data_IF_708324350776
#
_entry.id   IF_708324350776
#
_cell.length_a   1.000
_cell.length_b   1.000
_cell.length_c   1.000
_cell.angle_alpha   90.00
_cell.angle_beta   90.00
_cell.angle_gamma   90.00
#
_symmetry.space_group_name_H-M   'P 1'
#
loop_
_entity.id
_entity.type
_entity.pdbx_description
1 polymer ?
#
# COMPACT_ATOMS: atom_id res chain seq x y z
N UNK A 1 2.46 0.28 22.43
CA UNK A 1 2.98 0.29 20.53
C UNK A 1 3.24 -1.47 20.10
N UNK A 2 2.89 -1.48 19.56
CA UNK A 2 2.64 -2.81 18.91
C UNK A 2 3.29 -3.03 17.73
N UNK A 3 4.07 -4.28 17.34
CA UNK A 3 4.59 -4.58 16.29
C UNK A 3 4.05 -5.25 15.24
N UNK A 4 4.42 -4.63 14.01
CA UNK A 4 3.58 -5.69 12.99
C UNK A 4 4.43 -6.11 12.15
N UNK A 5 4.22 -7.23 11.76
CA UNK A 5 4.92 -7.73 10.00
C UNK A 5 4.01 -7.29 9.30
N UNK A 6 4.71 -6.03 8.06
CA UNK A 6 3.93 -6.06 7.01
C UNK A 6 4.80 -6.41 5.85
N UNK A 7 3.75 -7.06 5.03
CA UNK A 7 4.49 -8.08 3.68
C UNK A 7 3.88 -7.32 2.61
N UNK A 8 4.94 -6.43 1.69
CA UNK A 8 4.16 -6.52 -0.04
C UNK A 8 3.98 -7.82 -0.42
N UNK A 9 2.75 -8.02 -0.95
CA UNK A 9 2.50 -9.09 -1.81
C UNK A 9 2.52 -9.18 -2.87
N UNK A 10 2.97 -9.65 -4.30
CA UNK A 10 2.77 -9.75 -5.49
C UNK A 10 1.94 -11.42 -5.91
N UNK A 11 0.61 -11.24 -5.83
CA UNK A 11 0.10 -12.43 -5.71
C UNK A 11 -0.07 -13.52 -4.87
N UNK A 12 0.77 -14.13 -4.48
CA UNK A 12 0.66 -14.61 -3.13
C UNK A 12 2.82 -14.96 -2.83
N UNK A 13 3.23 -14.13 -3.57
CA UNK A 13 4.69 -14.12 -3.25
C UNK A 13 5.15 -12.68 -2.30
N UNK A 14 5.70 -12.55 -1.47
CA UNK A 14 5.97 -11.93 -0.25
C UNK A 14 7.41 -11.34 -1.27
N UNK A 15 7.08 -10.22 -2.04
CA UNK A 15 8.20 -9.15 -2.48
C UNK A 15 9.05 -8.45 -1.71
N UNK A 16 8.26 -7.64 -0.49
CA UNK A 16 9.21 -7.16 0.81
C UNK A 16 8.45 -7.44 1.93
N UNK A 17 9.14 -7.03 2.89
CA UNK A 17 8.82 -7.60 4.52
C UNK A 17 9.38 -6.24 5.69
N UNK A 18 8.58 -5.84 6.25
CA UNK A 18 9.55 -4.65 7.02
C UNK A 18 8.30 -5.16 8.73
N UNK A 19 9.25 -4.94 9.81
CA UNK A 19 8.79 -4.72 11.48
C UNK A 19 8.50 -2.89 11.05
N UNK A 20 7.25 -3.22 11.74
CA UNK A 20 6.61 -1.43 12.24
C UNK A 20 6.15 -1.32 13.05
N UNK A 21 6.54 -0.51 13.83
CA UNK A 21 5.77 -0.05 15.41
C UNK A 21 4.79 0.94 15.03
N UNK A 22 3.26 0.45 15.40
CA UNK A 22 2.10 1.22 14.90
C UNK A 22 1.20 1.01 16.79
N UNK A 23 0.21 1.51 16.29
CA UNK A 23 -1.10 1.91 17.00
C UNK A 23 -2.09 0.80 16.56
N UNK A 24 -2.15 0.65 14.81
CA UNK A 24 -2.79 -0.31 14.30
C UNK A 24 -2.34 -1.07 13.31
N UNK A 25 -2.95 -2.24 12.89
CA UNK A 25 -2.70 -3.09 11.71
C UNK A 25 -2.74 -1.54 10.36
N UNK A 26 -3.55 -1.27 10.25
CA UNK A 26 -3.74 -0.13 8.88
C UNK A 26 -2.48 1.43 9.54
N UNK A 27 -2.11 1.76 10.29
CA UNK A 27 -1.39 2.32 10.42
C UNK A 27 0.02 2.03 9.93
N UNK A 28 0.38 0.40 11.03
CA UNK A 28 1.34 -0.07 10.13
C UNK A 28 1.62 -0.35 8.62
N UNK A 29 0.51 -0.43 7.74
CA UNK A 29 0.62 -0.55 6.71
C UNK A 29 0.74 0.80 5.72
N UNK A 30 0.55 1.54 6.42
CA UNK A 30 0.58 3.30 5.36
C UNK A 30 2.32 3.67 5.38
N UNK A 31 2.66 3.43 6.82
CA UNK A 31 3.80 3.36 7.51
C UNK A 31 4.91 2.74 6.41
N UNK A 32 4.68 1.53 6.38
CA UNK A 32 5.65 0.80 5.83
C UNK A 32 5.58 1.01 4.21
N UNK A 33 4.33 1.31 3.78
CA UNK A 33 4.59 1.46 2.35
C UNK A 33 4.37 3.01 1.88
N UNK A 34 4.46 3.82 2.71
CA UNK A 34 4.69 5.31 2.48
C UNK A 34 2.71 5.40 1.45
N UNK A 35 2.12 4.70 1.60
CA UNK A 35 1.04 4.97 0.63
C UNK A 35 -0.09 4.79 1.42
N UNK A 36 -1.22 5.44 1.01
CA UNK A 36 -2.62 5.03 1.68
C UNK A 36 -3.08 3.72 0.98
N UNK A 37 -3.44 2.64 1.68
CA UNK A 37 -4.20 1.27 1.62
C UNK A 37 -5.24 1.91 2.12
N UNK A 38 -6.22 0.82 1.12
CA UNK A 38 -7.96 0.30 2.03
C UNK A 38 -8.01 -1.57 2.14
N UNK A 39 -9.12 -1.91 2.30
CA UNK A 39 -9.53 -2.86 2.76
C UNK A 39 -9.44 -3.34 1.61
N UNK A 40 -8.89 -4.86 1.63
CA UNK A 40 -8.71 -5.80 -0.07
C UNK A 40 -9.82 -5.86 -0.89
N UNK A 41 -9.35 -5.56 -2.24
CA UNK A 41 -10.38 -5.67 -3.46
C UNK A 41 -10.03 -6.70 -4.20
N UNK A 42 -9.41 -7.06 -4.30
CA UNK A 42 -8.60 -8.49 -5.24
C UNK A 42 -7.48 -7.69 -6.21
N UNK A 43 -6.72 -7.37 -5.62
CA UNK A 43 -5.64 -7.10 -6.13
C UNK A 43 -4.29 -7.74 -6.29
N UNK A 44 -3.53 -7.88 -7.32
CA UNK A 44 -2.53 -8.81 -8.04
C UNK A 44 -1.39 -7.82 -6.64
N UNK A 45 -1.28 -6.76 -6.17
CA UNK A 45 -0.38 -6.02 -5.53
C UNK A 45 -1.23 -5.72 -4.19
N UNK A 46 -0.61 -6.04 -3.06
CA UNK A 46 -1.65 -5.67 -1.66
C UNK A 46 -0.64 -6.06 -0.69
N UNK A 47 -1.14 -5.92 0.44
CA UNK A 47 -0.01 -5.68 1.96
C UNK A 47 -0.92 -6.83 2.67
N UNK A 48 0.11 -7.89 3.60
CA UNK A 48 -0.72 -8.55 4.19
C UNK A 48 0.20 -8.09 5.95
N UNK A 49 -0.59 -7.69 6.89
CA UNK A 49 0.04 -6.99 7.67
C UNK A 49 -0.33 -8.30 9.13
N UNK A 50 0.89 -8.47 9.87
CA UNK A 50 0.60 -9.48 10.87
C UNK A 50 1.24 -8.99 12.29
N UNK A 51 0.00 -9.20 13.06
CA UNK A 51 0.08 -8.69 14.38
C UNK A 51 1.30 -10.02 15.48
N UNK A 52 2.28 -9.65 16.00
CA UNK A 52 2.79 -10.56 15.89
C UNK A 52 2.88 -11.00 17.72
N UNK A 53 2.10 -10.01 18.31
CA UNK A 53 1.41 -11.14 19.44
C UNK A 53 0.48 -11.86 19.71
N UNK A 54 -0.52 -11.13 18.67
CA UNK A 54 -1.94 -11.66 18.53
C UNK A 54 -2.17 -12.59 17.34
N UNK A 55 -0.99 -12.84 16.24
CA UNK A 55 -0.99 -13.38 15.54
C UNK A 55 -2.44 -13.24 14.03
N UNK A 56 -2.91 -12.14 14.71
CA UNK A 56 -3.70 -11.81 13.39
C UNK A 56 -3.75 -11.09 12.32
N UNK A 57 -3.73 -11.93 11.10
CA UNK A 57 -3.53 -11.27 9.82
C UNK A 57 -4.43 -10.36 9.29
N UNK A 58 -4.28 -8.87 9.01
CA UNK A 58 -4.88 -8.18 7.84
C UNK A 58 -4.27 -7.76 6.47
N UNK A 59 -5.37 -7.89 5.75
CA UNK A 59 -4.95 -7.90 4.02
C UNK A 59 -5.80 -6.62 3.68
N UNK A 60 -4.99 -5.74 3.23
CA UNK A 60 -5.28 -4.25 2.50
C UNK A 60 -4.42 -4.15 1.13
N UNK A 61 -4.97 -3.28 0.35
CA UNK A 61 -4.70 -3.35 -1.26
C UNK A 61 -4.35 -1.47 -1.35
N UNK A 62 -3.67 -1.10 -2.15
CA UNK A 62 -3.07 0.31 -2.38
C UNK A 62 -4.60 0.67 -2.66
N UNK A 63 -5.03 2.08 -2.40
CA UNK A 63 -5.71 3.18 -2.90
C UNK A 63 -5.15 3.35 -4.13
N UNK A 64 -5.58 2.98 -5.44
CA UNK A 64 -5.37 3.59 -7.24
C UNK A 64 -5.62 4.69 -7.18
N UNK A 65 -4.95 5.37 -7.41
CA UNK A 65 -5.07 6.71 -7.76
C UNK A 65 -5.97 6.71 -8.52
N UNK A 66 -7.21 7.11 -8.62
CA UNK A 66 -7.82 7.76 -9.35
C UNK A 66 -7.05 9.20 -9.49
N UNK A 67 -6.51 9.62 -10.58
CA UNK A 67 -5.55 11.06 -9.87
C UNK A 67 -4.06 10.56 -10.41
N UNK A 68 -3.44 10.33 -11.70
CA UNK A 68 -2.84 10.56 -12.70
C UNK A 68 -3.90 11.72 -13.43
N UNK A 69 -3.31 13.14 -12.82
CA UNK A 69 -3.67 14.48 -13.78
C UNK A 69 -2.97 14.20 -15.06
N UNK A 70 -3.39 13.80 -15.78
CA UNK A 70 -3.34 14.20 -17.14
C UNK A 70 -2.71 15.67 -17.46
N UNK A 71 -1.61 15.78 -16.96
CA UNK A 71 -0.61 16.87 -17.39
C UNK A 71 0.63 16.44 -18.51
N UNK A 72 -0.47 16.46 -19.59
CA UNK A 72 0.26 16.25 -21.13
C UNK A 72 -0.57 16.94 -21.34
N UNK A 73 -1.06 18.35 -21.21
CA UNK A 73 -1.09 19.53 -22.10
C UNK A 73 0.42 20.12 -23.01
N UNK A 74 0.22 19.32 -23.94
CA UNK A 74 1.16 20.04 -25.07
C UNK A 74 0.72 21.13 -25.74
N UNK A 75 1.16 22.26 -25.18
CA UNK A 75 0.95 23.76 -26.00
C UNK A 75 1.74 23.84 -27.18
N UNK A 76 -0.01 23.52 -28.22
CA UNK A 76 0.76 23.51 -29.24
C UNK A 76 1.45 24.74 -29.90
N UNK A 77 2.55 25.20 -29.79
CA UNK A 77 3.21 26.17 -30.82
C UNK A 77 3.46 25.91 -32.01
N UNK A 78 2.47 26.26 -32.80
CA UNK A 78 2.67 26.69 -34.10
C UNK A 78 2.12 27.78 -34.32
N UNK A 79 3.02 28.44 -34.89
CA UNK A 79 3.39 29.84 -35.55
C UNK A 79 2.55 29.84 -36.89
N UNK A 80 1.45 30.60 -37.49
CA UNK A 80 1.40 30.81 -38.95
C UNK A 80 1.05 32.13 -39.26
#
# INVERSE_FOLDING_TARGET
MQTYLVEQMEGDDVVAASNVNASSPFTAATISTGRQVTLRTWENNWVRVTDELGGEVFAYCFVSGAGEADSSAQPDTSVR
#
